data_IF_614801532846
#
_entry.id   IF_614801532846
#
_cell.length_a   1.000
_cell.length_b   1.000
_cell.length_c   1.000
_cell.angle_alpha   90.00
_cell.angle_beta   90.00
_cell.angle_gamma   90.00
#
_symmetry.space_group_name_H-M   'P 1'
#
loop_
_entity.id
_entity.type
_entity.pdbx_description
1 polymer ?
#
# COMPACT_ATOMS: atom_id res chain seq x y z
N UNK A 1 -11.35 14.00 5.17
CA UNK A 1 -10.69 12.74 6.04
C UNK A 1 -11.14 11.56 5.07
N UNK A 2 -9.44 11.52 4.39
CA UNK A 2 -9.31 10.08 3.37
C UNK A 2 -9.01 8.96 4.18
N UNK A 3 -9.93 8.55 4.56
CA UNK A 3 -9.79 6.63 5.40
C UNK A 3 -9.77 5.86 3.96
N UNK A 4 -8.50 5.61 4.65
CA UNK A 4 -7.84 4.43 3.99
C UNK A 4 -8.32 3.00 4.69
N UNK A 5 -9.24 1.90 4.07
CA UNK A 5 -9.72 0.79 4.60
C UNK A 5 -9.18 -0.06 3.96
N UNK A 6 -8.95 -1.41 4.89
CA UNK A 6 -8.41 -2.44 4.68
C UNK A 6 -9.33 -3.30 3.87
N UNK A 7 -9.39 -3.66 2.32
CA UNK A 7 -10.40 -4.77 1.74
C UNK A 7 -10.09 -6.17 2.46
N UNK A 8 -9.18 -6.35 2.10
CA UNK A 8 -8.62 -7.94 2.61
C UNK A 8 -7.33 -8.34 2.81
N UNK A 9 -6.69 -9.25 4.18
CA UNK A 9 -5.61 -9.71 4.62
C UNK A 9 -5.73 -10.83 4.05
N UNK A 10 -4.72 -11.81 3.54
CA UNK A 10 -4.56 -12.82 3.31
C UNK A 10 -2.91 -13.29 3.40
N UNK A 11 -2.58 -14.24 4.32
CA UNK A 11 -1.06 -14.31 4.32
C UNK A 11 -0.11 -14.28 2.60
N UNK A 12 0.65 -13.79 3.08
CA UNK A 12 1.69 -12.96 2.29
C UNK A 12 1.05 -12.14 1.29
N UNK A 13 -0.28 -11.65 1.31
CA UNK A 13 -1.02 -10.23 0.92
C UNK A 13 -2.21 -9.29 1.47
N UNK A 14 -1.68 -8.06 0.95
CA UNK A 14 -2.45 -7.11 1.81
C UNK A 14 -3.03 -6.38 0.62
N UNK A 15 -4.26 -5.95 0.60
CA UNK A 15 -5.33 -5.04 -0.58
C UNK A 15 -5.68 -3.81 0.72
N UNK A 16 -5.38 -2.83 0.19
CA UNK A 16 -5.56 -1.59 1.04
C UNK A 16 -6.79 -0.46 -0.03
N UNK A 17 -7.78 -0.02 0.10
CA UNK A 17 -8.23 1.24 -0.41
C UNK A 17 -7.59 2.25 0.28
N UNK A 18 -7.28 3.50 -0.87
CA UNK A 18 -6.37 4.22 -0.44
C UNK A 18 -7.02 5.50 -1.36
N UNK A 19 -7.70 6.45 -0.85
CA UNK A 19 -8.65 6.97 -1.88
C UNK A 19 -7.85 7.88 -2.55
N UNK A 20 -6.26 8.65 -1.60
CA UNK A 20 -5.43 9.38 -2.11
C UNK A 20 -4.86 9.02 -3.85
N UNK A 21 -4.82 8.21 -4.26
CA UNK A 21 -3.92 7.34 -5.19
C UNK A 21 -4.82 7.50 -6.44
N UNK A 22 -5.93 7.76 -6.30
CA UNK A 22 -7.09 7.76 -7.49
C UNK A 22 -7.12 8.85 -8.25
N UNK A 23 -6.70 8.64 -9.76
CA UNK A 23 -6.50 9.42 -10.41
C UNK A 23 -5.06 10.13 -10.65
N UNK A 24 -4.31 9.64 -9.66
CA UNK A 24 -2.83 10.45 -9.07
C UNK A 24 -1.70 9.50 -10.02
N UNK A 25 -1.36 9.23 -10.78
CA UNK A 25 -0.51 8.72 -11.49
C UNK A 25 0.92 8.58 -10.56
N UNK A 26 1.19 9.79 -9.97
CA UNK A 26 2.49 10.48 -9.12
C UNK A 26 2.35 9.66 -8.29
N UNK A 27 1.38 9.61 -6.97
CA UNK A 27 1.22 9.05 -5.85
C UNK A 27 1.27 7.85 -6.20
N UNK A 28 0.87 7.07 -6.77
CA UNK A 28 0.99 5.76 -7.47
C UNK A 28 2.32 4.95 -7.33
N UNK A 29 3.03 5.50 -8.21
CA UNK A 29 4.79 5.24 -8.71
C UNK A 29 5.35 5.53 -7.41
N UNK A 30 5.15 6.49 -6.49
CA UNK A 30 6.01 7.12 -5.29
C UNK A 30 5.26 5.64 -4.49
N UNK A 31 4.13 5.28 -4.42
CA UNK A 31 3.69 4.12 -2.89
C UNK A 31 4.36 2.51 -3.54
N UNK A 32 4.36 2.67 -5.16
CA UNK A 32 5.25 1.04 -5.91
C UNK A 32 6.98 1.56 -5.74
N UNK A 33 7.05 2.25 -6.00
CA UNK A 33 8.86 2.77 -5.76
C UNK A 33 9.19 2.67 -4.10
N UNK A 34 8.17 3.05 -3.05
CA UNK A 34 8.60 3.14 -1.71
C UNK A 34 8.09 1.24 -1.26
N UNK A 35 7.71 0.51 -2.02
CA UNK A 35 7.42 -0.51 -1.49
C UNK A 35 8.67 -1.66 -2.40
N UNK A 36 9.30 -0.96 -3.43
CA UNK A 36 10.64 -1.94 -4.18
C UNK A 36 11.60 -1.53 -2.98
N UNK A 37 11.96 -0.37 -2.58
CA UNK A 37 13.03 0.01 -1.37
C UNK A 37 13.01 -1.11 -0.46
N UNK A 38 11.89 -1.71 -0.42
CA UNK A 38 11.46 -2.27 1.29
C UNK A 38 11.57 -4.19 1.21
N UNK A 39 13.12 -4.44 1.95
CA UNK A 39 13.16 -5.73 1.92
C UNK A 39 12.02 -6.42 2.77
N UNK A 40 11.66 -7.75 2.08
CA UNK A 40 10.61 -8.78 1.84
C UNK A 40 9.35 -7.88 1.64
N UNK A 41 9.38 -7.08 0.51
CA UNK A 41 8.38 -7.23 -0.33
C UNK A 41 8.50 -7.22 -1.27
N UNK A 42 7.71 -8.43 -1.86
CA UNK A 42 8.14 -8.98 -3.38
C UNK A 42 7.50 -8.00 -4.58
N UNK A 43 6.41 -7.43 -4.48
CA UNK A 43 5.74 -6.29 -5.02
C UNK A 43 4.43 -5.65 -4.41
N UNK A 44 4.55 -4.50 -5.21
CA UNK A 44 3.47 -3.84 -5.18
C UNK A 44 2.81 -3.36 -5.91
N UNK A 45 1.32 -3.37 -6.14
CA UNK A 45 0.62 -2.25 -7.41
C UNK A 45 -0.63 -1.61 -7.22
N UNK A 46 -0.23 -0.46 -7.33
CA UNK A 46 -1.42 0.50 -7.29
C UNK A 46 -2.47 0.63 -8.36
N UNK A 47 -3.73 0.37 -8.17
CA UNK A 47 -4.90 0.80 -9.30
C UNK A 47 -5.86 2.63 -8.96
N UNK A 48 -5.07 2.90 -9.62
CA UNK A 48 -5.56 4.64 -9.96
C UNK A 48 -7.06 4.57 -9.96
N UNK A 49 -8.21 3.81 -11.15
CA UNK A 49 -9.35 3.86 -10.88
C UNK A 49 -10.11 3.42 -9.71
N UNK A 50 -9.94 2.30 -9.60
CA UNK A 50 -10.17 2.01 -8.38
C UNK A 50 -9.65 2.27 -6.67
N UNK A 51 -9.02 2.80 -6.60
CA UNK A 51 -8.18 3.37 -5.64
C UNK A 51 -7.52 2.86 -5.18
N UNK A 52 -7.18 0.94 -5.13
CA UNK A 52 -6.64 0.27 -4.58
C UNK A 52 -4.96 0.03 -4.57
N UNK A 53 -4.69 -0.51 -3.58
CA UNK A 53 -3.11 -0.74 -3.27
C UNK A 53 -2.99 -2.31 -2.68
N UNK A 54 -2.28 -3.02 -3.69
CA UNK A 54 -2.88 -4.53 -3.62
C UNK A 54 -0.80 -4.73 -2.99
N UNK A 55 -0.24 -5.27 -2.10
CA UNK A 55 1.01 -5.33 -1.63
C UNK A 55 0.62 -6.86 -1.26
N UNK A 56 2.08 -7.41 -2.10
CA UNK A 56 2.76 -9.08 -1.84
C UNK A 56 4.12 -8.52 -0.83
N UNK A 57 3.96 -9.87 0.37
CA UNK A 57 4.99 -9.43 1.26
C UNK A 57 5.61 -10.70 2.16
N UNK A 58 6.81 -11.20 2.20
CA UNK A 58 7.45 -12.09 3.19
C UNK A 58 7.09 -12.46 4.54
N UNK A 59 5.94 -13.39 4.70
CA UNK A 59 5.68 -13.07 6.13
C UNK A 59 6.35 -14.02 7.06
N UNK A 60 7.41 -14.46 6.65
CA UNK A 60 8.79 -14.32 7.98
C UNK A 60 9.27 -12.92 8.37
N UNK A 61 9.05 -11.98 7.25
CA UNK A 61 9.57 -11.15 7.56
C UNK A 61 8.67 -9.57 8.76
N UNK A 62 7.53 -9.74 7.44
CA UNK A 62 6.24 -9.42 8.16
C UNK A 62 4.92 -9.77 8.42
N UNK A 63 3.95 -9.15 9.70
CA UNK A 63 2.63 -9.20 9.55
C UNK A 63 1.56 -8.45 8.37
N UNK A 64 0.92 -8.80 8.64
CA UNK A 64 -0.24 -7.70 8.02
C UNK A 64 -0.51 -6.23 8.01
N UNK A 65 -0.02 -6.49 9.28
CA UNK A 65 -0.79 -4.87 10.54
C UNK A 65 0.60 -4.22 10.17
N UNK A 66 1.64 -4.94 10.01
CA UNK A 66 3.22 -4.15 9.99
C UNK A 66 3.08 -3.70 8.72
N UNK A 67 2.33 -4.07 7.87
CA UNK A 67 2.08 -4.20 6.08
C UNK A 67 1.20 -2.42 6.29
N UNK A 68 0.23 -2.99 6.49
CA UNK A 68 -0.90 -2.37 6.74
C UNK A 68 -0.26 -0.66 7.24
N UNK A 69 0.62 -0.67 8.13
CA UNK A 69 0.94 0.67 9.27
C UNK A 69 2.02 1.31 8.30
N UNK A 70 2.88 0.48 7.99
CA UNK A 70 4.33 0.90 6.87
C UNK A 70 3.13 2.04 5.83
N UNK A 71 2.72 1.59 5.07
CA UNK A 71 1.38 2.17 4.04
C UNK A 71 0.73 3.17 4.31
N UNK A 72 -0.12 3.24 5.82
CA UNK A 72 -1.23 4.30 6.03
C UNK A 72 0.25 5.65 6.05
N UNK A 73 1.17 5.31 7.02
CA UNK A 73 2.33 6.14 7.68
C UNK A 73 2.70 7.12 5.76
N UNK A 74 2.80 6.32 5.22
CA UNK A 74 3.30 6.82 4.01
C UNK A 74 2.71 7.78 3.19
N UNK A 75 1.34 6.95 3.21
CA UNK A 75 0.18 7.57 2.13
C UNK A 75 -0.05 8.85 3.00
N UNK A 76 -0.28 9.23 4.45
CA UNK A 76 -0.66 10.56 5.17
C UNK A 76 0.64 11.44 5.14
N UNK A 77 2.11 11.21 5.33
CA UNK A 77 3.13 12.18 4.63
C UNK A 77 3.21 12.33 3.59
N UNK A 78 2.58 12.18 2.30
CA UNK A 78 2.48 12.13 0.68
C UNK A 78 0.95 12.62 0.62
N UNK A 79 0.66 13.12 1.53
CA UNK A 79 -1.14 13.96 1.53
C UNK A 79 -1.33 15.10 1.93
N UNK A 80 -0.35 15.55 2.86
CA UNK A 80 -0.69 16.59 3.23
C UNK A 80 0.56 17.64 2.77
#
# INVERSE_FOLDING_TARGET
>A
MNNIRVKHSLPHRVRLKVPAVRNSEKIARNLEKYADDIEGIYWARVNTVCAGLVIRFDESMFTENEIINLFMQQVTQRTT
#
